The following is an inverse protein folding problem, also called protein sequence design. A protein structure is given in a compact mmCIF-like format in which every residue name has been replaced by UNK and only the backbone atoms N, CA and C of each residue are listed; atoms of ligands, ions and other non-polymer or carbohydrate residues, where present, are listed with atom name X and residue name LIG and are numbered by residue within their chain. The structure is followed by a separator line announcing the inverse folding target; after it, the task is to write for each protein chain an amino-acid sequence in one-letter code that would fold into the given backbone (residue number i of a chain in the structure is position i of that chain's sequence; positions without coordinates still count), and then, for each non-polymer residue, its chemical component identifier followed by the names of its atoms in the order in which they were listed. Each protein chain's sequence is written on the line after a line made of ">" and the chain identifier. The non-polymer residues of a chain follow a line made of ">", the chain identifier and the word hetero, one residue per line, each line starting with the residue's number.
data_IF_500632248738
#
_entry.id   IF_500632248738
#
_cell.length_a   1.000
_cell.length_b   1.000
_cell.length_c   1.000
_cell.angle_alpha   90.00
_cell.angle_beta   90.00
_cell.angle_gamma   90.00
#
_symmetry.space_group_name_H-M   'P 1'
#
loop_
_entity.id
_entity.type
_entity.pdbx_description
1 polymer ?
#
# COMPACT_ATOMS: atom_id res chain seq x y z
N UNK A 1 36.26 -10.57 -3.38
CA UNK A 1 34.82 -9.66 -3.13
C UNK A 1 35.27 -8.49 -3.32
N UNK A 2 34.90 -7.74 -4.83
CA UNK A 2 35.38 -6.14 -4.26
C UNK A 2 34.24 -5.62 -3.43
N UNK A 3 35.00 -4.76 -2.42
CA UNK A 3 34.40 -4.08 -1.65
C UNK A 3 33.45 -2.51 -1.88
N UNK A 4 33.17 -2.65 -2.82
CA UNK A 4 32.49 -1.50 -4.00
C UNK A 4 31.23 -2.04 -4.03
N UNK A 5 30.62 -0.65 -4.06
CA UNK A 5 28.62 -0.65 -4.25
C UNK A 5 29.05 0.11 -5.37
N UNK A 6 27.93 -0.37 -6.61
CA UNK A 6 27.85 0.52 -7.79
C UNK A 6 26.39 0.91 -7.76
N UNK A 7 26.85 2.03 -8.07
CA UNK A 7 25.15 3.31 -8.18
C UNK A 7 24.83 3.40 -9.62
N UNK A 8 23.23 3.02 -9.57
CA UNK A 8 22.65 3.29 -10.59
C UNK A 8 21.33 4.54 -10.69
N UNK A 9 22.06 5.80 -11.52
CA UNK A 9 20.60 6.67 -10.93
C UNK A 9 19.02 6.73 -11.86
N UNK A 10 19.20 5.83 -12.85
CA UNK A 10 18.41 5.38 -13.75
C UNK A 10 17.02 5.52 -13.27
N UNK A 11 16.26 5.50 -11.65
CA UNK A 11 15.47 5.56 -11.05
C UNK A 11 15.27 6.45 -10.29
N UNK A 12 16.55 7.61 -10.33
CA UNK A 12 16.26 9.00 -9.36
C UNK A 12 15.15 9.59 -10.17
N UNK A 13 14.73 10.53 -9.33
CA UNK A 13 13.76 11.82 -9.84
C UNK A 13 12.53 11.06 -10.39
N UNK A 14 12.01 9.79 -10.48
CA UNK A 14 10.77 9.55 -10.71
C UNK A 14 9.45 9.91 -10.07
N UNK A 15 8.40 10.13 -10.64
CA UNK A 15 7.45 10.31 -9.60
C UNK A 15 6.95 9.52 -8.44
N UNK A 16 6.79 9.64 -7.01
CA UNK A 16 6.16 8.86 -6.41
C UNK A 16 4.80 9.49 -5.65
N UNK A 17 3.98 8.36 -5.39
CA UNK A 17 2.98 9.09 -4.34
C UNK A 17 3.07 8.32 -2.91
N UNK A 18 3.56 9.30 -1.80
CA UNK A 18 3.45 8.78 -0.71
C UNK A 18 1.83 8.48 -0.22
N UNK A 19 0.88 7.63 0.62
CA UNK A 19 0.17 7.30 1.02
C UNK A 19 0.35 6.59 2.51
N UNK A 20 -0.39 7.81 3.45
CA UNK A 20 -0.18 7.43 4.78
C UNK A 20 -1.58 7.28 5.51
N UNK A 21 -2.31 5.94 5.95
CA UNK A 21 -3.32 6.04 6.43
C UNK A 21 -3.65 6.14 7.64
N UNK A 22 -4.25 7.07 7.91
CA UNK A 22 -4.58 6.37 9.77
C UNK A 22 -4.70 4.66 10.01
N UNK A 23 -4.61 3.69 11.60
CA UNK A 23 -4.55 3.24 11.85
C UNK A 23 -5.72 2.28 11.89
N UNK A 24 -6.62 2.39 11.25
CA UNK A 24 -7.50 1.34 10.80
C UNK A 24 -7.82 0.08 10.37
N UNK A 25 -6.93 -0.26 10.26
CA UNK A 25 -6.79 -1.92 9.70
C UNK A 25 -6.31 -2.84 10.94
N UNK A 26 -7.23 -3.65 10.77
CA UNK A 26 -6.89 -4.57 12.11
C UNK A 26 -6.64 -6.17 11.92
N UNK A 27 -6.43 -6.15 10.37
CA UNK A 27 -5.64 -7.69 10.37
C UNK A 27 -4.72 -7.84 8.67
N UNK A 28 -4.06 -8.76 8.95
CA UNK A 28 -3.26 -8.95 7.63
C UNK A 28 -4.37 -9.12 6.43
N UNK A 29 -5.46 -9.74 6.39
CA UNK A 29 -6.20 -9.89 5.66
C UNK A 29 -7.03 -8.60 4.94
N UNK A 30 -7.58 -7.71 5.76
CA UNK A 30 -7.93 -6.68 5.54
C UNK A 30 -6.89 -5.07 5.12
N UNK A 31 -5.76 -5.20 5.76
CA UNK A 31 -4.51 -4.81 4.63
C UNK A 31 -4.09 -5.25 3.78
N UNK A 32 -4.29 -6.83 3.05
CA UNK A 32 -4.37 -6.84 2.01
C UNK A 32 -5.29 -6.59 0.71
N UNK A 33 -6.58 -6.54 1.24
CA UNK A 33 -7.80 -6.21 0.40
C UNK A 33 -7.75 -4.83 0.22
N UNK A 34 -7.38 -3.68 1.23
CA UNK A 34 -7.01 -2.70 1.14
C UNK A 34 -5.77 -1.56 0.13
N UNK A 35 -4.55 -2.80 -0.25
CA UNK A 35 -3.70 -2.69 -0.99
C UNK A 35 -4.30 -3.46 -2.43
N UNK A 36 -4.98 -4.16 -2.31
CA UNK A 36 -5.28 -4.96 -4.01
C UNK A 36 -6.26 -4.01 -4.34
N UNK A 37 -7.61 -3.10 -3.73
CA UNK A 37 -8.73 -1.90 -4.03
C UNK A 37 -7.31 -1.01 -4.21
N UNK A 38 -6.42 -0.45 -4.00
CA UNK A 38 -5.83 0.83 -4.56
C UNK A 38 -5.23 0.55 -5.32
N UNK A 39 -4.78 -0.98 -5.99
CA UNK A 39 -3.95 -1.21 -7.06
C UNK A 39 -5.51 -0.58 -8.17
N UNK A 40 -6.52 -1.37 -7.59
CA UNK A 40 -7.45 -1.60 -8.93
C UNK A 40 -7.74 0.02 -9.17
N UNK A 41 -7.62 1.07 -7.97
CA UNK A 41 -7.88 2.66 -8.18
C UNK A 41 -7.26 2.94 -9.16
N UNK A 42 -5.80 2.74 -8.34
CA UNK A 42 -4.66 3.30 -9.65
C UNK A 42 -4.94 2.77 -10.77
N UNK A 43 -4.94 1.64 -11.27
CA UNK A 43 -5.47 1.07 -12.57
C UNK A 43 -6.21 1.01 -12.83
N UNK A 44 -7.78 1.47 -12.44
CA UNK A 44 -8.91 2.44 -13.31
C UNK A 44 -8.42 3.74 -13.64
N UNK A 45 -7.87 4.43 -13.05
CA UNK A 45 -7.48 5.93 -13.36
C UNK A 45 -6.40 6.45 -14.15
N UNK A 46 -5.78 4.91 -14.38
CA UNK A 46 -4.73 5.01 -15.21
C UNK A 46 -3.34 6.12 -14.76
N UNK A 47 -3.08 6.02 -13.52
CA UNK A 47 -1.87 6.98 -12.97
C UNK A 47 -1.08 5.79 -12.33
N UNK A 48 -1.10 4.50 -12.39
CA UNK A 48 0.17 3.07 -12.55
C UNK A 48 -0.34 2.39 -12.79
N UNK A 49 0.32 1.14 -13.37
CA UNK A 49 0.05 -0.43 -13.09
C UNK A 49 0.55 -0.44 -11.22
N UNK A 50 0.44 0.71 -10.60
CA UNK A 50 0.93 -0.32 -9.03
C UNK A 50 1.40 -2.23 -8.95
N UNK A 51 2.45 -2.14 -9.75
CA UNK A 51 2.92 -3.66 -9.68
C UNK A 51 3.73 -3.97 -8.78
N UNK A 52 3.76 -4.60 -7.32
CA UNK A 52 4.47 -5.09 -6.42
C UNK A 52 6.18 -5.73 -7.25
N UNK A 53 5.95 -6.97 -7.65
CA UNK A 53 7.00 -7.31 -8.18
C UNK A 53 8.07 -6.27 -8.89
N UNK A 54 7.66 -5.68 -10.24
CA UNK A 54 8.39 -4.63 -10.98
C UNK A 54 8.75 -3.45 -9.51
N UNK A 55 8.08 -3.65 -8.48
CA UNK A 55 8.39 -2.07 -7.44
C UNK A 55 7.53 -1.00 -7.88
N UNK A 56 6.70 -0.68 -8.68
CA UNK A 56 6.06 0.11 -8.93
C UNK A 56 5.40 0.54 -7.90
N UNK A 57 4.65 -0.24 -6.77
CA UNK A 57 3.91 0.04 -5.72
C UNK A 57 4.80 -1.05 -4.70
N UNK A 58 5.02 -0.16 -2.86
CA UNK A 58 5.56 -0.94 -2.11
C UNK A 58 4.64 -0.01 -0.70
N UNK A 59 4.65 -1.28 0.33
CA UNK A 59 4.11 -1.46 1.30
C UNK A 59 5.23 -1.89 2.89
N UNK A 60 4.48 -1.18 3.88
CA UNK A 60 5.82 -0.92 4.62
C UNK A 60 4.04 -0.98 5.99
N UNK A 61 3.53 -2.04 6.35
CA UNK A 61 2.98 -1.88 7.54
C UNK A 61 3.48 -1.68 9.02
N UNK A 62 2.91 -0.64 9.39
CA UNK A 62 3.28 -0.39 10.88
C UNK A 62 2.30 -0.96 11.76
N UNK A 63 2.85 -2.13 12.72
CA UNK A 63 2.01 -3.09 13.70
C UNK A 63 1.89 -3.12 15.11
N UNK A 64 1.12 -2.73 15.58
CA UNK A 64 1.29 -2.35 17.13
C UNK A 64 0.14 -3.20 17.63
N UNK A 65 0.13 -4.28 18.87
CA UNK A 65 -1.11 -4.54 19.51
C UNK A 65 -1.35 -4.27 20.79
N UNK A 66 -2.90 -4.14 21.40
CA UNK A 66 -3.13 -3.55 22.06
C UNK A 66 -4.49 -3.85 23.18
N UNK A 67 -4.72 -3.64 24.52
CA UNK A 67 -5.45 -4.72 24.75
C UNK A 67 -6.85 -3.58 25.37
N UNK A 68 -6.30 -2.88 25.78
CA UNK A 68 -6.71 -1.39 25.92
C UNK A 68 -6.87 0.02 25.09
N UNK A 69 -7.42 -0.72 23.64
CA UNK A 69 -7.66 0.35 22.84
C UNK A 69 -6.81 1.69 22.81
N UNK A 70 -5.55 1.62 23.45
CA UNK A 70 -5.00 3.01 23.11
C UNK A 70 -3.50 1.43 21.89
N UNK A 71 -2.76 2.99 21.00
CA UNK A 71 -1.89 1.89 20.23
C UNK A 71 -0.47 1.64 20.94
N UNK A 72 0.00 0.40 21.24
CA UNK A 72 1.34 0.29 21.71
C UNK A 72 1.95 0.34 21.04
N UNK A 73 3.37 -0.41 21.28
CA UNK A 73 4.36 0.18 20.38
C UNK A 73 4.77 -0.74 19.37
N UNK A 74 5.08 0.48 18.51
CA UNK A 74 4.79 0.08 16.48
C UNK A 74 5.92 -1.07 15.84
N UNK A 75 5.72 -1.54 15.28
CA UNK A 75 6.81 -2.60 14.63
C UNK A 75 6.60 -2.25 13.25
N UNK A 76 7.38 -1.88 12.01
CA UNK A 76 7.75 -1.51 10.89
C UNK A 76 8.58 -2.72 10.24
N UNK A 77 7.29 -3.49 9.42
CA UNK A 77 7.78 -4.40 8.66
C UNK A 77 8.62 -3.59 6.93
N UNK A 78 9.29 -4.26 6.41
CA UNK A 78 9.71 -3.83 5.16
C UNK A 78 9.79 -5.00 4.10
N UNK A 79 10.42 -4.65 2.91
CA UNK A 79 10.86 -5.61 1.60
C UNK A 79 9.69 -6.65 1.89
N UNK A 80 8.47 -6.32 1.68
CA UNK A 80 7.41 -6.93 1.10
C UNK A 80 7.31 -6.83 -0.57
N UNK A 81 7.20 -8.53 -1.09
CA UNK A 81 7.38 -7.77 -2.19
C UNK A 81 5.99 -8.70 -3.38
N UNK A 82 4.99 -9.09 -2.41
CA UNK A 82 3.67 -9.43 -2.97
C UNK A 82 2.30 -8.92 -1.71
N UNK A 83 1.13 -8.85 -2.34
CA UNK A 83 0.34 -8.77 -1.25
C UNK A 83 -0.17 -9.88 -0.58
N UNK A 84 0.26 -11.08 -0.49
CA UNK A 84 0.89 -12.26 -0.17
C UNK A 84 1.68 -12.19 0.83
N UNK A 85 2.85 -11.67 0.64
CA UNK A 85 3.00 -11.17 1.62
C UNK A 85 3.07 -10.07 2.95
N UNK A 86 2.29 -9.40 2.49
CA UNK A 86 1.69 -8.61 3.47
C UNK A 86 1.31 -8.65 4.55
N UNK A 87 -0.04 -10.00 3.82
CA UNK A 87 -1.34 -11.14 4.62
C UNK A 87 -0.43 -11.08 5.90
N UNK A 88 0.85 -12.00 5.10
CA UNK A 88 1.45 -13.31 5.68
C UNK A 88 2.00 -12.49 7.30
N UNK A 89 2.92 -11.47 6.64
CA UNK A 89 3.90 -10.86 7.53
C UNK A 89 2.90 -10.10 8.44
N UNK A 90 2.10 -9.68 8.53
CA UNK A 90 0.74 -8.84 9.29
C UNK A 90 0.23 -10.10 10.32
N UNK A 91 0.29 -11.03 10.07
CA UNK A 91 -0.49 -12.34 10.72
C UNK A 91 0.76 -12.87 11.62
N UNK A 92 2.05 -12.91 10.91
CA UNK A 92 2.72 -13.47 11.76
C UNK A 92 3.91 -12.53 12.84
N UNK A 93 3.44 -11.20 13.12
CA UNK A 93 3.73 -9.93 13.47
C UNK A 93 2.66 -9.52 14.60
N UNK A 94 1.23 -9.70 14.89
CA UNK A 94 0.37 -9.86 15.62
C UNK A 94 0.57 -11.26 16.42
N UNK A 95 0.91 -12.57 16.13
CA UNK A 95 0.82 -13.25 16.96
C UNK A 95 2.56 -13.15 17.66
N UNK A 96 3.14 -12.94 16.80
CA UNK A 96 4.36 -12.66 17.69
C UNK A 96 4.82 -12.06 18.96
N UNK A 97 4.18 -10.60 18.39
CA UNK A 97 3.45 -9.54 19.65
C UNK A 97 3.13 -10.55 20.74
N UNK A 98 2.13 -10.90 20.42
CA UNK A 98 0.79 -11.18 21.31
C UNK A 98 1.80 -12.03 22.61
N UNK A 99 2.86 -13.32 21.53
CA UNK A 99 3.48 -14.02 22.72
C UNK A 99 4.00 -13.43 23.65
N UNK A 100 4.44 -12.56 22.79
CA UNK A 100 5.80 -11.88 23.50
C UNK A 100 4.86 -11.14 25.16
N UNK A 101 4.18 -10.18 24.59
CA UNK A 101 3.62 -9.48 25.61
C UNK A 101 2.67 -10.30 26.83
N UNK A 102 1.74 -11.83 26.04
CA UNK A 102 1.29 -12.32 27.10
C UNK A 102 2.53 -13.33 28.32
N UNK A 103 3.82 -13.71 28.19
CA UNK A 103 5.01 -14.29 28.62
C UNK A 103 5.69 -13.15 29.49
N UNK A 104 5.27 -11.83 29.30
CA UNK A 104 5.52 -10.85 30.56
C UNK A 104 6.28 -9.71 29.91
N UNK A 105 6.97 -10.06 28.53
CA UNK A 105 8.05 -9.52 27.51
C UNK A 105 7.37 -7.84 26.89
N UNK A 106 8.27 -7.53 26.76
CA UNK A 106 8.32 -5.97 25.99
C UNK A 106 8.26 -6.15 24.91
N UNK A 107 7.96 -5.35 23.85
CA UNK A 107 7.88 -4.92 22.39
C UNK A 107 8.74 -3.58 22.16
N UNK A 108 9.89 -3.75 21.44
CA UNK A 108 10.68 -2.81 21.16
C UNK A 108 10.34 -2.66 19.98
N UNK A 109 10.49 -0.63 19.87
CA UNK A 109 10.37 -0.18 18.50
C UNK A 109 11.72 -0.63 17.22
N UNK A 110 11.32 -1.57 16.61
CA UNK A 110 12.58 -1.50 15.53
C UNK A 110 12.26 -1.61 14.16
N UNK A 111 12.39 -1.52 13.19
CA UNK A 111 12.64 -2.01 11.89
C UNK A 111 12.52 -3.60 11.46
N UNK A 112 11.34 -4.57 11.17
CA UNK A 112 11.92 -5.66 10.96
C UNK A 112 11.59 -6.12 9.18
N UNK A 113 12.60 -7.01 8.87
CA UNK A 113 12.19 -7.53 7.38
C UNK A 113 11.59 -9.15 7.46
N UNK A 114 10.82 -9.00 6.22
CA UNK A 114 10.17 -10.39 6.06
C UNK A 114 11.04 -11.40 5.58
N UNK A 115 11.11 -12.74 5.65
CA UNK A 115 11.88 -14.00 5.20
C UNK A 115 10.41 -14.72 4.60
N UNK A 116 10.41 -14.88 3.07
CA UNK A 116 9.35 -15.87 2.68
C UNK A 116 9.46 -16.86 2.68
N UNK A 117 11.00 -17.50 2.28
CA UNK A 117 11.33 -19.13 2.51
C UNK A 117 10.84 -19.74 4.25
N UNK A 118 11.20 -18.63 4.85
CA UNK A 118 10.64 -19.22 6.51
C UNK A 118 9.76 -18.70 7.18
N UNK A 119 9.10 -17.80 6.72
CA UNK A 119 7.46 -17.39 6.89
C UNK A 119 7.56 -16.61 8.20
N UNK A 120 8.59 -15.94 8.31
CA UNK A 120 9.12 -15.16 9.60
C UNK A 120 9.42 -13.43 9.51
N UNK A 121 9.38 -12.39 10.92
CA UNK A 121 10.36 -11.50 10.77
C UNK A 121 11.00 -11.42 11.37
N UNK A 122 12.40 -11.08 10.85
CA UNK A 122 13.73 -11.21 11.80
C UNK A 122 14.12 -9.42 12.18
N UNK A 123 14.78 -9.10 13.18
CA UNK A 123 15.04 -8.02 13.22
C UNK A 123 16.02 -7.08 12.49
N UNK A 124 16.00 -6.05 12.03
CA UNK A 124 16.67 -5.45 11.22
C UNK A 124 17.65 -4.51 12.08
N UNK A 125 18.13 -3.68 11.44
CA UNK A 125 19.01 -2.55 12.18
C UNK A 125 18.41 -1.86 13.43
N UNK A 126 18.44 -1.80 14.18
CA UNK A 126 18.05 -0.74 15.74
C UNK A 126 17.80 0.59 14.59
N UNK A 127 16.97 1.18 15.21
CA UNK A 127 16.59 2.74 15.30
C UNK A 127 17.55 3.75 15.94
N UNK A 128 18.96 3.88 15.58
CA UNK A 128 19.86 4.60 15.97
C UNK A 128 19.54 6.02 15.95
N UNK A 129 18.43 6.51 16.85
CA UNK A 129 17.60 7.56 16.59
C UNK A 129 16.26 7.81 15.59
N UNK A 130 15.46 8.71 16.18
CA UNK A 130 14.91 9.41 14.81
C UNK A 130 15.65 10.73 14.52
N UNK A 131 15.76 10.57 12.83
CA UNK A 131 16.48 11.60 11.87
C UNK A 131 16.11 12.62 12.02
N UNK A 132 16.74 13.41 12.65
CA UNK A 132 16.36 14.55 12.13
C UNK A 132 16.10 15.57 10.30
N UNK A 133 15.58 15.27 9.82
CA UNK A 133 15.25 15.39 8.27
C UNK A 133 15.32 16.72 8.22
N UNK A 134 15.51 17.68 9.15
CA UNK A 134 15.42 19.22 8.97
C UNK A 134 14.54 19.88 7.85
N UNK A 135 13.02 19.41 7.86
CA UNK A 135 12.48 19.86 7.00
C UNK A 135 12.03 21.54 6.80
N UNK A 136 12.22 21.96 5.31
CA UNK A 136 12.49 23.28 5.55
C UNK A 136 11.56 23.20 3.96
N UNK A 137 10.74 24.33 3.45
CA UNK A 137 10.49 24.72 2.32
C UNK A 137 11.26 24.70 1.15
N UNK A 138 10.66 24.04 0.32
CA UNK A 138 11.97 23.44 -1.44
C UNK A 138 12.09 25.44 -1.56
N UNK A 139 13.03 26.05 -1.69
CA UNK A 139 13.06 27.48 -2.39
C UNK A 139 13.18 27.11 -3.73
N UNK A 140 13.63 26.37 -4.29
CA UNK A 140 13.41 26.42 -5.80
C UNK A 140 12.21 26.12 -6.42
N UNK A 141 10.79 25.56 -5.98
CA UNK A 141 9.93 25.05 -6.33
C UNK A 141 8.75 26.45 -5.94
N UNK A 142 8.14 27.26 -6.45
CA UNK A 142 7.41 27.71 -6.50
C UNK A 142 6.11 26.93 -5.97
N UNK A 143 4.95 27.65 -4.68
CA UNK A 143 3.89 26.81 -3.88
C UNK A 143 2.95 26.88 -5.25
N UNK A 144 2.75 25.30 -4.59
CA UNK A 144 1.56 24.39 -5.55
C UNK A 144 0.17 24.97 -4.64
N UNK A 145 -1.17 25.58 -5.20
CA UNK A 145 -2.26 26.09 -4.65
C UNK A 145 -3.57 25.06 -5.53
N UNK A 146 -4.48 24.80 -5.10
CA UNK A 146 -5.31 24.18 -5.08
C UNK A 146 -6.85 25.56 -5.30
N UNK A 147 -7.65 25.53 -5.71
CA UNK A 147 -8.85 26.30 -6.47
C UNK A 147 -8.51 27.54 -5.34
N UNK A 148 -7.97 28.42 -5.62
CA UNK A 148 -7.14 29.82 -4.94
C UNK A 148 -6.60 30.91 -6.66
N UNK A 149 -7.29 32.10 -6.19
CA UNK A 149 -6.88 32.54 -7.04
C UNK A 149 -4.91 33.02 -6.85
N UNK A 150 -4.71 32.18 -7.97
CA UNK A 150 -3.28 32.39 -7.88
C UNK A 150 -2.36 34.23 -7.67
N UNK A 151 -0.77 33.99 -6.63
CA UNK A 151 -0.20 34.96 -6.52
C UNK A 151 0.45 34.63 -7.32
N UNK A 152 1.63 35.74 -7.54
CA UNK A 152 2.78 36.05 -8.76
C UNK A 152 3.55 34.91 -8.27
N UNK A 153 4.08 34.18 -9.27
CA UNK A 153 4.86 32.49 -9.31
C UNK A 153 4.48 31.45 -8.54
N UNK A 154 3.21 31.34 -8.28
CA UNK A 154 2.08 29.85 -7.75
C UNK A 154 2.06 28.95 -8.86
N UNK A 155 2.07 27.66 -8.44
CA UNK A 155 1.42 26.66 -10.15
C UNK A 155 -0.24 26.44 -9.14
N UNK A 156 -1.33 27.02 -10.08
CA UNK A 156 -2.50 26.03 -10.25
C UNK A 156 -2.60 24.84 -10.11
N UNK A 157 -3.62 24.23 -9.38
CA UNK A 157 -4.43 23.22 -9.37
C UNK A 157 -5.70 23.58 -9.30
N UNK A 158 -6.37 23.26 -10.77
CA UNK A 158 -8.41 23.10 -10.82
C UNK A 158 -8.61 22.04 -10.43
N UNK A 159 -8.88 21.62 -9.22
CA UNK A 159 -9.73 19.79 -8.95
C UNK A 159 -10.53 19.80 -9.67
N UNK A 160 -11.51 21.10 -9.47
CA UNK A 160 -13.13 20.89 -10.14
C UNK A 160 -13.01 20.37 -11.55
N UNK A 161 -11.90 20.93 -12.37
CA UNK A 161 -11.90 20.44 -13.63
C UNK A 161 -11.24 18.78 -14.07
N UNK A 162 -10.62 18.41 -12.89
CA UNK A 162 -9.76 17.20 -12.67
C UNK A 162 -10.94 15.98 -12.25
N UNK A 163 -11.87 16.49 -11.45
CA UNK A 163 -12.91 15.59 -10.67
C UNK A 163 -13.54 15.55 -12.25
N UNK A 164 -14.07 16.27 -13.06
CA UNK A 164 -15.16 15.96 -14.61
C UNK A 164 -14.12 15.17 -15.25
N UNK A 165 -12.85 15.03 -15.17
CA UNK A 165 -12.13 13.95 -16.01
C UNK A 165 -11.88 12.47 -15.35
N UNK A 166 -12.58 12.33 -13.88
CA UNK A 166 -12.42 10.88 -13.53
C UNK A 166 -13.18 9.84 -13.86
N UNK A 167 -12.62 9.30 -14.39
CA UNK A 167 -13.76 7.83 -14.99
C UNK A 167 -14.52 6.98 -13.86
N UNK A 168 -15.79 6.21 -14.01
CA UNK A 168 -16.07 5.80 -13.11
C UNK A 168 -15.52 4.39 -12.66
N UNK A 169 -15.67 5.08 -11.00
CA UNK A 169 -14.86 4.18 -10.04
C UNK A 169 -14.99 2.31 -9.62
N UNK A 170 -14.06 1.64 -9.47
CA UNK A 170 -14.58 0.86 -9.08
C UNK A 170 -16.18 0.11 -8.23
N UNK A 171 -15.76 0.99 -7.13
CA UNK A 171 -16.84 0.56 -6.34
C UNK A 171 -18.42 1.48 -7.08
N UNK A 172 -18.22 1.99 -7.69
CA UNK A 172 -19.13 2.86 -8.45
C UNK A 172 -19.95 1.91 -9.79
N UNK A 173 -18.95 1.41 -10.50
CA UNK A 173 -19.83 0.09 -11.08
C UNK A 173 -20.16 -0.82 -10.82
N UNK A 174 -19.04 -1.34 -9.57
CA UNK A 174 -19.85 -2.54 -8.45
C UNK A 174 -21.59 -2.21 -8.04
N UNK A 175 -21.70 -1.73 -7.67
CA UNK A 175 -23.00 -1.05 -7.32
C UNK A 175 -23.82 -0.84 -9.02
N UNK A 176 -23.48 -0.21 -10.15
CA UNK A 176 -24.55 -0.32 -10.99
C UNK A 176 -24.73 -0.81 -11.68
N UNK A 177 -23.42 -1.87 -11.82
CA UNK A 177 -23.80 -3.60 -12.12
C UNK A 177 -24.52 -4.36 -11.65
N UNK A 178 -24.41 -4.44 -9.86
CA UNK A 178 -25.39 -5.22 -9.37
C UNK A 178 -27.00 -4.60 -9.19
N UNK A 179 -27.41 -3.13 -9.47
CA UNK A 179 -28.33 -2.91 -9.72
C UNK A 179 -28.92 -3.33 -10.76
N UNK A 180 -28.01 -3.36 -12.05
CA UNK A 180 -28.33 -4.05 -13.27
C UNK A 180 -28.60 -5.31 -13.51
N UNK A 181 -28.28 -6.35 -12.28
CA UNK A 181 -28.49 -7.63 -12.70
C UNK A 181 -29.74 -8.11 -11.41
N UNK A 182 -30.64 -6.92 -10.94
CA UNK A 182 -31.71 -7.18 -10.42
C UNK A 182 -33.04 -7.91 -11.33
N UNK A 183 -32.69 -7.80 -12.74
CA UNK A 183 -33.49 -8.99 -13.44
C UNK A 183 -33.43 -10.31 -13.08
N UNK A 184 -34.11 -10.73 -12.32
CA UNK A 184 -34.43 -12.42 -12.22
C UNK A 184 -32.93 -12.71 -11.64
N UNK A 185 -33.04 -12.92 -10.04
CA UNK A 185 -31.79 -14.05 -9.51
C UNK A 185 -32.60 -14.82 -9.51
N UNK A 186 -33.04 -15.88 -10.24
CA UNK A 186 -33.41 -17.57 -10.87
C UNK A 186 -32.45 -17.90 -11.53
N UNK A 187 -31.38 -18.13 -11.27
CA UNK A 187 -30.07 -19.15 -12.05
C UNK A 187 -29.01 -19.49 -11.04
N UNK A 188 -29.25 -20.38 -10.32
CA UNK A 188 -28.66 -21.20 -9.70
C UNK A 188 -26.77 -20.85 -10.52
N UNK A 189 -25.89 -20.60 -9.34
CA UNK A 189 -24.86 -20.74 -9.51
C UNK A 189 -24.09 -21.38 -8.39
N UNK A 190 -24.15 -22.34 -8.09
CA UNK A 190 -23.28 -23.42 -6.85
C UNK A 190 -21.95 -23.90 -7.64
N UNK A 191 -20.72 -23.53 -7.95
CA UNK A 191 -19.43 -24.39 -8.32
C UNK A 191 -18.56 -23.74 -7.61
N UNK A 192 -17.47 -24.24 -6.73
CA UNK A 192 -17.01 -25.25 -6.69
C UNK A 192 -16.03 -25.84 -7.81
N UNK A 193 -14.55 -25.21 -7.95
CA UNK A 193 -13.49 -25.28 -8.48
C UNK A 193 -13.06 -24.24 -10.01
N UNK A 194 -12.03 -24.11 -9.65
CA UNK A 194 -11.27 -23.77 -11.01
C UNK A 194 -11.32 -23.49 -12.36
N UNK A 195 -11.35 -22.58 -12.95
CA UNK A 195 -11.02 -22.25 -14.47
C UNK A 195 -9.92 -21.19 -14.74
N UNK A 196 -8.90 -21.23 -15.58
CA UNK A 196 -7.84 -20.31 -16.04
C UNK A 196 -8.06 -20.82 -17.11
N UNK A 197 -8.36 -19.81 -18.36
CA UNK A 197 -8.22 -19.15 -19.37
C UNK A 197 -7.51 -18.53 -20.14
N UNK A 198 -5.99 -18.88 -20.48
CA UNK A 198 -4.83 -17.90 -21.58
C UNK A 198 -5.36 -18.36 -23.07
N UNK A 199 -5.49 -17.63 -24.08
CA UNK A 199 -5.24 -18.12 -24.69
C UNK A 199 -5.36 -16.06 -25.30
N UNK A 200 -4.21 -15.33 -25.57
CA UNK A 200 -4.41 -14.41 -26.74
C UNK A 200 -4.12 -15.75 -28.41
N UNK A 201 -4.97 -15.33 -29.50
CA UNK A 201 -4.54 -16.03 -30.74
C UNK A 201 -4.77 -14.93 -31.66
N UNK A 202 -4.08 -14.39 -32.80
CA UNK A 202 -3.70 -13.40 -33.34
C UNK A 202 -4.94 -13.49 -34.46
N UNK A 203 -4.52 -12.16 -34.45
CA UNK A 203 -4.92 -11.42 -36.34
C UNK A 203 -6.55 -11.27 -36.36
N UNK A 204 -7.04 -9.61 -36.85
CA UNK A 204 -6.37 -8.73 -37.65
C UNK A 204 -5.88 -7.82 -37.20
#
# INVERSE_FOLDING_TARGET
>A
QDKSSLVDYNRAGVPLMELVTEPVIHSGFEARRFAEELRLLLRYLDVSDADMESGQMRIEPNISISKTGKLGIKVEVKNLNSFRSVEDSINFEIQRQTEVLESGGKIHQHNRGWNQEKSETFEQRSKEEAHDYRYFPEPDLPPLVADAPAENGEILINTKEIEKQLPELPWQKRERLTAWKKIKLSFWFKIWTFVIFLKKLFLR
#
